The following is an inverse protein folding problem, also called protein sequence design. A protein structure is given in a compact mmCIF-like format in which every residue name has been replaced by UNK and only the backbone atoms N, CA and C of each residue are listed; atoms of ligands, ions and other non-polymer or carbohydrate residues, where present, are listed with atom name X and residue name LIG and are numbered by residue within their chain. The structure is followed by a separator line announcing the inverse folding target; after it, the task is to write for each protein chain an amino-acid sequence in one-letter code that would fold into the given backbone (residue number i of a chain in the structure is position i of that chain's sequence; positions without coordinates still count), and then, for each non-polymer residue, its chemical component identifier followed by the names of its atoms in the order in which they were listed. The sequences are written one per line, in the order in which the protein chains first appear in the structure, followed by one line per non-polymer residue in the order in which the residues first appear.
data_IF_855469750490
#
_entry.id   IF_855469750490
#
_cell.length_a   1.000
_cell.length_b   1.000
_cell.length_c   1.000
_cell.angle_alpha   90.00
_cell.angle_beta   90.00
_cell.angle_gamma   90.00
#
_symmetry.space_group_name_H-M   'P 1'
#
loop_
_entity.id
_entity.type
_entity.pdbx_description
1 polymer ?
#
# COMPACT_ATOMS: atom_id res chain seq x y z
N UNK A 1 -8.52 -33.16 16.92
CA UNK A 1 -7.08 -33.16 16.21
C UNK A 1 -7.16 -31.85 16.51
N UNK A 2 -6.80 -31.22 17.70
CA UNK A 2 -6.71 -29.49 17.59
C UNK A 2 -5.46 -29.40 16.71
N UNK A 3 -5.80 -28.52 15.95
CA UNK A 3 -4.14 -28.41 15.02
C UNK A 3 -4.13 -26.98 16.10
N UNK A 4 -2.89 -27.49 16.56
CA UNK A 4 -1.56 -26.06 17.40
C UNK A 4 -1.58 -25.06 16.42
N UNK A 5 -2.47 -23.88 16.08
CA UNK A 5 -1.38 -23.10 16.11
C UNK A 5 0.23 -22.68 15.74
N UNK A 6 1.08 -22.09 14.56
CA UNK A 6 2.39 -22.89 14.83
C UNK A 6 2.70 -21.46 15.23
N UNK A 7 3.61 -21.68 16.19
CA UNK A 7 4.13 -20.62 17.39
C UNK A 7 5.25 -20.41 16.55
N UNK A 8 4.81 -19.24 16.12
CA UNK A 8 6.14 -18.63 15.70
C UNK A 8 7.17 -17.62 16.22
N UNK A 9 8.93 -17.68 16.09
CA UNK A 9 9.32 -16.88 17.29
C UNK A 9 9.55 -15.39 16.81
N UNK A 10 9.38 -14.55 18.27
CA UNK A 10 9.72 -13.15 18.28
C UNK A 10 10.31 -12.69 17.13
N UNK A 11 10.01 -11.63 16.34
CA UNK A 11 10.50 -11.25 14.80
C UNK A 11 11.95 -10.60 15.56
N UNK A 12 11.92 -10.07 16.55
CA UNK A 12 13.06 -8.74 16.53
C UNK A 12 13.78 -9.33 17.86
N UNK A 13 14.52 -10.38 17.44
CA UNK A 13 15.82 -10.29 18.81
C UNK A 13 17.09 -11.04 18.16
N UNK A 14 18.11 -10.22 18.23
CA UNK A 14 18.96 -10.69 18.54
C UNK A 14 20.27 -10.97 17.16
N UNK A 15 19.22 -10.90 16.13
CA UNK A 15 19.85 -11.08 14.15
C UNK A 15 19.11 -9.89 13.72
N UNK A 16 20.35 -9.22 13.07
CA UNK A 16 19.71 -8.34 11.75
C UNK A 16 18.88 -8.71 11.19
N UNK A 17 17.25 -8.39 10.67
CA UNK A 17 16.13 -8.81 9.97
C UNK A 17 16.36 -7.73 9.00
N UNK A 18 16.44 -8.68 7.64
CA UNK A 18 16.41 -8.03 6.62
C UNK A 18 14.91 -7.95 5.70
N UNK A 19 14.46 -6.48 5.23
CA UNK A 19 13.34 -5.93 5.32
C UNK A 19 13.05 -5.47 3.89
N UNK A 20 12.53 -5.91 3.17
CA UNK A 20 12.50 -5.44 1.54
C UNK A 20 11.35 -4.92 1.70
N UNK A 21 11.17 -3.53 1.37
CA UNK A 21 10.43 -2.50 1.69
C UNK A 21 10.45 -1.48 0.06
N UNK A 22 8.93 -1.86 -0.71
CA UNK A 22 8.45 -1.41 -1.97
C UNK A 22 7.91 -0.07 -1.59
N UNK A 23 7.93 0.84 -2.45
CA UNK A 23 7.26 2.30 -2.34
C UNK A 23 7.90 2.85 -1.43
N UNK A 24 9.19 2.19 -0.88
CA UNK A 24 10.28 3.13 -0.40
C UNK A 24 10.37 5.15 -0.21
N UNK A 25 10.64 5.00 -1.60
CA UNK A 25 11.07 6.54 -1.47
C UNK A 25 10.18 7.77 -0.56
N UNK A 26 8.63 7.64 0.13
CA UNK A 26 7.85 8.51 0.31
C UNK A 26 7.28 7.36 1.24
N UNK A 27 6.46 8.47 2.21
CA UNK A 27 4.95 8.27 2.71
C UNK A 27 5.54 6.89 3.76
N UNK A 28 4.38 5.95 3.60
CA UNK A 28 4.63 4.97 4.46
C UNK A 28 5.70 3.95 4.55
N UNK A 29 5.84 3.68 3.38
CA UNK A 29 7.44 2.87 2.98
C UNK A 29 9.01 3.58 3.34
N UNK A 30 8.90 5.02 3.17
CA UNK A 30 9.77 5.76 3.93
C UNK A 30 9.89 5.50 5.36
N UNK A 31 8.61 5.99 5.90
CA UNK A 31 8.38 6.05 7.29
C UNK A 31 8.95 4.67 8.22
N UNK A 32 8.61 3.43 7.45
CA UNK A 32 8.86 2.21 7.86
C UNK A 32 10.33 1.62 7.68
N UNK A 33 11.01 1.91 6.75
CA UNK A 33 11.79 1.60 6.75
C UNK A 33 13.20 2.60 7.64
N UNK A 34 12.65 3.93 8.31
CA UNK A 34 13.50 4.28 8.93
C UNK A 34 13.10 3.68 10.33
N UNK A 35 12.22 3.06 10.80
CA UNK A 35 11.62 2.89 12.17
C UNK A 35 11.98 1.21 12.25
N UNK A 36 12.31 0.82 10.99
CA UNK A 36 13.31 -0.90 10.53
C UNK A 36 14.43 -0.53 11.05
N UNK A 37 15.05 0.81 10.86
CA UNK A 37 16.80 0.20 11.11
C UNK A 37 16.35 1.15 12.63
N UNK A 38 15.46 2.33 13.16
CA UNK A 38 15.84 2.67 14.84
C UNK A 38 15.31 1.61 15.22
N UNK A 39 14.60 0.29 14.97
CA UNK A 39 14.94 -0.99 16.02
C UNK A 39 15.44 -2.13 15.35
N UNK A 40 16.59 -1.76 14.65
CA UNK A 40 17.88 -2.92 14.76
C UNK A 40 17.95 -3.82 13.38
N UNK A 41 16.75 -3.40 12.73
CA UNK A 41 16.34 -4.04 11.49
C UNK A 41 17.36 -3.48 10.08
N UNK A 42 17.69 -4.08 9.15
CA UNK A 42 18.46 -4.01 8.06
C UNK A 42 17.12 -3.47 6.99
N UNK A 43 16.78 -2.19 6.44
CA UNK A 43 15.71 -2.28 5.15
C UNK A 43 16.51 -2.58 3.80
N UNK A 44 16.16 -2.75 2.88
CA UNK A 44 16.00 -2.73 1.58
C UNK A 44 15.09 -2.41 1.08
N UNK A 45 15.50 -1.12 0.47
CA UNK A 45 14.88 0.03 -0.05
C UNK A 45 14.43 -0.36 -1.42
N UNK A 46 13.08 -0.52 -1.86
CA UNK A 46 13.19 -0.54 -3.37
C UNK A 46 11.59 0.53 -3.48
N UNK A 47 11.49 1.02 -4.98
CA UNK A 47 10.70 2.04 -5.49
C UNK A 47 11.07 2.48 -6.95
N UNK A 48 10.38 2.54 -7.76
CA UNK A 48 10.49 3.21 -8.81
C UNK A 48 11.43 4.76 -9.07
N UNK A 49 11.60 5.40 -8.54
CA UNK A 49 11.56 6.80 -8.44
C UNK A 49 13.07 6.95 -7.71
N UNK A 50 13.80 6.89 -9.04
CA UNK A 50 15.55 6.89 -8.12
C UNK A 50 15.87 8.04 -7.53
N UNK A 51 15.82 9.22 -7.72
CA UNK A 51 16.56 10.43 -6.94
C UNK A 51 15.80 10.28 -5.20
N UNK A 52 14.23 10.31 -5.20
CA UNK A 52 13.85 10.54 -3.87
C UNK A 52 14.51 9.26 -2.98
N UNK A 53 14.54 7.72 -3.81
CA UNK A 53 15.03 6.46 -2.97
C UNK A 53 16.54 6.60 -2.61
N UNK A 54 17.45 7.44 -4.07
CA UNK A 54 18.96 7.45 -3.37
C UNK A 54 18.92 8.30 -1.71
N UNK A 55 18.20 9.46 -2.14
CA UNK A 55 17.94 10.39 -0.66
C UNK A 55 17.50 9.61 0.15
N UNK A 56 16.56 9.00 0.56
CA UNK A 56 15.93 7.74 1.17
C UNK A 56 16.70 6.98 1.88
N UNK A 57 17.32 6.62 1.30
CA UNK A 57 18.67 5.71 1.36
C UNK A 57 19.51 6.14 2.41
N UNK A 58 20.03 7.33 1.70
CA UNK A 58 21.54 8.12 2.60
C UNK A 58 20.61 8.45 4.37
N UNK A 59 19.47 8.45 3.81
CA UNK A 59 18.54 8.62 5.71
C UNK A 59 18.81 7.19 6.19
N UNK A 60 18.33 6.52 5.71
CA UNK A 60 18.69 5.20 6.42
C UNK A 60 20.28 4.91 6.58
N UNK A 61 21.19 5.52 5.76
CA UNK A 61 22.64 5.47 6.45
C UNK A 61 23.36 4.74 5.56
N UNK A 62 24.68 4.99 4.98
CA UNK A 62 25.45 5.38 4.31
C UNK A 62 25.26 3.67 3.44
N UNK A 63 25.46 2.62 4.30
CA UNK A 63 25.29 1.23 3.29
C UNK A 63 23.99 0.51 3.20
N UNK A 64 22.99 1.45 2.88
CA UNK A 64 21.37 1.22 2.67
C UNK A 64 21.86 0.53 1.58
N UNK A 65 21.37 -0.79 1.19
CA UNK A 65 20.61 -0.93 0.15
C UNK A 65 19.50 -0.96 -0.61
N UNK A 66 19.61 -0.43 -1.72
CA UNK A 66 18.74 0.47 -2.65
C UNK A 66 18.52 -0.21 -4.18
N UNK A 67 16.81 -0.44 -4.70
CA UNK A 67 16.77 -0.94 -6.05
C UNK A 67 15.70 -0.25 -6.59
N UNK A 68 16.06 0.55 -7.88
CA UNK A 68 15.42 1.29 -8.46
C UNK A 68 14.95 0.00 -9.35
N UNK A 69 13.36 0.23 -9.10
CA UNK A 69 12.63 -0.99 -9.75
C UNK A 69 11.03 -0.78 -9.57
N UNK A 70 10.49 -0.78 -10.85
CA UNK A 70 8.46 -0.63 -11.05
C UNK A 70 8.26 -2.08 -10.55
N UNK A 71 7.39 -2.15 -9.39
CA UNK A 71 6.73 -3.65 -8.63
C UNK A 71 6.00 -4.28 -10.45
N UNK A 72 5.68 -3.71 -11.19
CA UNK A 72 4.81 -4.19 -12.15
C UNK A 72 5.61 -4.96 -13.08
N UNK A 73 7.02 -5.11 -12.83
CA UNK A 73 7.80 -6.24 -13.45
C UNK A 73 8.67 -6.85 -13.08
N UNK A 74 7.70 -8.59 -12.92
CA UNK A 74 8.23 -9.76 -12.11
C UNK A 74 9.86 -9.92 -12.58
N UNK A 75 10.38 -9.55 -13.44
CA UNK A 75 11.90 -9.62 -13.79
C UNK A 75 12.79 -8.43 -12.71
N UNK A 76 12.06 -7.72 -12.76
CA UNK A 76 13.01 -6.35 -12.20
C UNK A 76 12.84 -7.09 -10.58
N UNK A 77 11.40 -7.44 -10.04
CA UNK A 77 11.93 -7.85 -8.84
C UNK A 77 12.26 -8.83 -8.42
N UNK A 78 12.53 -10.06 -9.30
CA UNK A 78 13.89 -11.16 -9.30
C UNK A 78 15.12 -10.26 -8.91
N UNK A 79 15.32 -9.64 -9.55
CA UNK A 79 16.48 -8.53 -9.86
C UNK A 79 16.55 -8.01 -8.18
N UNK A 80 16.04 -7.60 -7.92
CA UNK A 80 15.47 -6.92 -6.59
C UNK A 80 15.83 -7.85 -5.73
N UNK A 81 15.57 -8.91 -5.74
CA UNK A 81 15.71 -10.64 -4.57
C UNK A 81 17.21 -11.00 -4.59
N UNK A 82 17.92 -11.11 -6.28
CA UNK A 82 19.09 -11.41 -6.11
C UNK A 82 20.05 -10.76 -5.64
N UNK A 83 19.60 -9.07 -5.59
CA UNK A 83 20.94 -8.23 -5.20
C UNK A 83 20.83 -8.10 -3.67
N UNK A 84 19.51 -8.54 -3.25
CA UNK A 84 19.42 -8.40 -1.91
C UNK A 84 19.73 -9.98 -1.03
N UNK A 85 19.75 -10.69 -1.60
CA UNK A 85 20.84 -12.04 -1.30
C UNK A 85 21.71 -12.14 -1.43
N UNK A 86 22.76 -11.61 -2.42
CA UNK A 86 24.16 -10.88 -2.46
C UNK A 86 24.22 -10.51 -1.83
N UNK A 87 23.30 -9.29 -1.13
CA UNK A 87 24.63 -8.42 -0.41
C UNK A 87 23.88 -8.83 1.35
N UNK A 88 22.86 -9.47 1.42
CA UNK A 88 22.21 -9.68 3.10
C UNK A 88 22.54 -11.27 3.71
N UNK A 89 22.69 -12.20 2.03
CA UNK A 89 22.30 -13.65 2.39
C UNK A 89 20.63 -14.14 2.51
N UNK A 90 19.72 -12.96 3.09
CA UNK A 90 18.72 -13.59 3.33
C UNK A 90 17.58 -12.36 3.49
N UNK A 91 16.05 -13.08 3.00
CA UNK A 91 15.11 -12.19 3.06
C UNK A 91 14.49 -12.80 4.51
N UNK A 92 14.13 -11.67 5.43
CA UNK A 92 13.27 -12.07 6.72
C UNK A 92 11.54 -12.02 6.22
N UNK A 93 11.65 -10.47 5.97
CA UNK A 93 10.09 -10.00 6.06
C UNK A 93 10.14 -9.40 4.20
N UNK A 94 8.96 -9.22 3.85
CA UNK A 94 8.39 -8.57 2.29
C UNK A 94 7.45 -7.53 3.31
N UNK A 95 7.46 -6.47 3.02
CA UNK A 95 6.66 -5.06 3.02
C UNK A 95 6.21 -4.91 1.53
N UNK A 96 5.11 -5.50 0.83
CA UNK A 96 4.65 -5.09 -0.11
C UNK A 96 3.68 -4.39 -0.30
N UNK A 97 4.35 -2.25 -0.12
CA UNK A 97 3.55 -1.38 -0.06
C UNK A 97 3.53 -0.65 -0.64
N UNK A 98 3.77 -0.46 -2.40
CA UNK A 98 4.00 -0.05 -3.10
C UNK A 98 2.60 0.10 -3.90
N UNK A 99 2.13 1.46 -4.28
CA UNK A 99 0.63 1.54 -4.42
C UNK A 99 0.50 2.94 -5.12
N UNK A 100 -0.99 3.26 -5.50
CA UNK A 100 -1.47 4.17 -6.52
C UNK A 100 -2.81 4.60 -6.21
N UNK A 101 -3.27 5.52 -6.47
CA UNK A 101 -4.71 6.36 -6.65
C UNK A 101 -5.10 6.57 -8.01
N UNK A 102 -6.09 6.21 -8.08
CA UNK A 102 -6.97 6.78 -8.98
C UNK A 102 -8.36 7.23 -8.95
N UNK A 103 -8.50 8.63 -9.46
CA UNK A 103 -9.86 9.13 -8.98
C UNK A 103 -10.94 9.71 -9.81
N UNK A 104 -12.16 9.86 -9.63
CA UNK A 104 -12.97 9.87 -10.82
C UNK A 104 -14.39 9.06 -10.79
N UNK A 105 -15.58 9.80 -10.63
CA UNK A 105 -16.65 9.01 -11.16
C UNK A 105 -16.48 7.86 -12.59
N UNK A 106 -17.22 7.02 -12.87
CA UNK A 106 -17.24 6.20 -13.90
C UNK A 106 -17.06 6.63 -15.36
N UNK A 107 -18.26 7.11 -15.40
CA UNK A 107 -18.17 7.98 -16.74
C UNK A 107 -16.81 8.91 -17.17
N UNK A 108 -16.16 9.06 -16.36
CA UNK A 108 -15.01 10.12 -16.52
C UNK A 108 -13.91 9.73 -16.00
N UNK A 109 -13.53 8.57 -15.36
CA UNK A 109 -12.11 8.26 -14.99
C UNK A 109 -11.41 8.22 -16.35
N UNK A 110 -9.85 8.33 -16.05
CA UNK A 110 -8.99 8.09 -17.27
C UNK A 110 -8.72 6.62 -17.31
N UNK A 111 -9.66 6.00 -18.44
CA UNK A 111 -8.70 4.29 -18.43
C UNK A 111 -7.69 4.06 -18.08
N UNK A 112 -6.64 4.81 -18.37
CA UNK A 112 -5.42 4.52 -18.30
C UNK A 112 -4.58 4.54 -16.51
N UNK A 113 -5.28 5.62 -15.88
CA UNK A 113 -4.93 5.51 -14.56
C UNK A 113 -6.03 4.73 -13.89
N UNK A 114 -6.98 4.18 -14.27
CA UNK A 114 -7.92 3.09 -13.41
C UNK A 114 -6.90 2.00 -13.83
N UNK A 115 -6.72 1.41 -14.94
CA UNK A 115 -5.98 0.19 -15.53
C UNK A 115 -4.39 0.17 -14.20
N UNK A 116 -3.64 1.30 -14.53
CA UNK A 116 -2.60 2.02 -13.73
C UNK A 116 -2.19 1.73 -12.19
N UNK A 117 -4.04 1.54 -11.58
CA UNK A 117 -3.94 1.54 -10.21
C UNK A 117 -4.05 0.12 -10.20
N UNK A 118 -4.43 -0.74 -10.65
CA UNK A 118 -4.81 -2.43 -10.81
C UNK A 118 -3.24 -3.00 -10.86
N UNK A 119 -2.29 -2.56 -12.00
CA UNK A 119 -1.43 -3.16 -12.33
C UNK A 119 -0.21 -2.58 -11.16
N UNK A 120 -0.19 -1.48 -10.45
CA UNK A 120 0.90 -1.13 -9.35
C UNK A 120 0.52 -2.23 -7.96
N UNK A 121 -1.22 -1.89 -7.91
CA UNK A 121 -1.70 -2.09 -6.51
C UNK A 121 -1.91 -3.92 -6.18
N UNK A 122 -2.51 -4.26 -7.47
CA UNK A 122 -2.75 -5.79 -7.29
C UNK A 122 -1.44 -6.69 -8.34
N UNK A 123 -0.71 -6.38 -9.46
CA UNK A 123 0.11 -7.30 -9.72
C UNK A 123 1.37 -6.59 -9.48
N UNK A 124 1.76 -5.49 -8.96
CA UNK A 124 2.81 -4.87 -7.96
C UNK A 124 2.84 -5.64 -6.77
N UNK A 125 2.03 -5.83 -6.02
CA UNK A 125 2.18 -7.12 -4.65
C UNK A 125 2.21 -8.50 -5.22
N UNK A 126 1.69 -8.85 -6.33
CA UNK A 126 1.69 -10.37 -6.59
C UNK A 126 3.14 -10.53 -6.89
N UNK A 127 3.94 -10.10 -7.64
CA UNK A 127 5.14 -9.82 -8.10
C UNK A 127 6.34 -9.72 -7.33
N UNK A 128 5.92 -8.99 -6.33
CA UNK A 128 6.72 -8.62 -5.38
C UNK A 128 7.36 -9.97 -4.27
N UNK A 129 5.85 -10.33 -3.78
CA UNK A 129 6.00 -11.60 -3.11
C UNK A 129 6.11 -12.61 -3.75
N UNK A 130 5.81 -13.26 -5.23
CA UNK A 130 5.94 -13.94 -5.92
C UNK A 130 7.26 -14.26 -5.70
N UNK A 131 8.52 -13.14 -6.05
CA UNK A 131 9.86 -12.99 -6.69
C UNK A 131 10.42 -13.50 -5.05
N UNK A 132 9.91 -12.80 -4.16
CA UNK A 132 10.72 -13.02 -3.03
C UNK A 132 10.22 -14.44 -2.17
N UNK A 133 9.04 -15.35 -2.24
CA UNK A 133 9.22 -16.34 -1.62
C UNK A 133 9.79 -17.04 -1.63
N UNK A 134 11.03 -18.22 -2.21
CA UNK A 134 12.08 -19.12 -2.10
C UNK A 134 12.27 -18.49 -1.08
N UNK A 135 12.83 -16.93 -1.15
CA UNK A 135 13.94 -16.73 -0.23
C UNK A 135 13.37 -16.75 0.90
N UNK A 136 11.87 -16.50 1.29
CA UNK A 136 11.09 -16.42 2.82
C UNK A 136 10.95 -17.96 2.81
N UNK A 137 10.73 -18.40 2.29
CA UNK A 137 10.05 -20.15 2.43
C UNK A 137 11.63 -20.69 3.44
N UNK A 138 12.95 -20.51 2.97
CA UNK A 138 14.35 -20.82 2.81
C UNK A 138 14.18 -20.09 4.79
N UNK A 139 13.76 -18.89 5.30
CA UNK A 139 13.65 -18.38 6.52
C UNK A 139 12.69 -18.58 7.45
N UNK A 140 11.73 -19.37 6.92
CA UNK A 140 10.10 -19.03 7.56
C UNK A 140 10.05 -17.51 7.52
N UNK A 141 10.54 -16.95 6.77
CA UNK A 141 9.85 -15.47 6.90
C UNK A 141 8.36 -14.92 6.73
N UNK A 142 8.49 -13.67 6.51
CA UNK A 142 7.05 -13.44 6.82
C UNK A 142 6.90 -12.26 5.85
N UNK A 143 5.26 -11.60 5.34
CA UNK A 143 4.87 -10.99 4.31
C UNK A 143 4.48 -10.18 4.78
N UNK A 144 4.24 -8.51 4.93
CA UNK A 144 2.97 -7.90 4.93
C UNK A 144 2.61 -7.48 3.72
N UNK A 145 0.92 -7.39 3.25
CA UNK A 145 1.04 -6.67 2.18
C UNK A 145 -0.25 -5.46 2.58
N UNK A 146 0.24 -3.96 2.20
CA UNK A 146 -0.48 -2.98 2.00
C UNK A 146 -2.15 -2.81 1.52
N UNK A 147 -2.95 -3.60 2.43
CA UNK A 147 -4.58 -3.05 1.56
C UNK A 147 -5.15 -1.63 2.23
N UNK A 148 -6.20 -1.67 2.56
CA UNK A 148 -6.37 -0.20 2.92
C UNK A 148 -8.02 -0.26 3.56
N UNK A 149 -8.55 0.33 4.62
CA UNK A 149 -9.84 0.30 4.72
C UNK A 149 -10.95 0.61 3.84
N UNK A 150 -10.37 0.98 2.15
CA UNK A 150 -10.94 1.12 0.84
C UNK A 150 -11.25 -0.64 0.50
N UNK A 151 -10.65 -1.66 1.20
CA UNK A 151 -10.91 -2.90 1.05
C UNK A 151 -12.37 -3.55 1.66
N UNK A 152 -12.87 -2.80 2.48
CA UNK A 152 -14.42 -3.30 2.78
C UNK A 152 -15.08 -2.08 3.09
N UNK A 153 -14.90 -1.03 2.52
CA UNK A 153 -15.38 0.44 2.97
C UNK A 153 -14.86 0.97 1.49
N UNK A 154 -16.12 1.20 0.94
CA UNK A 154 -15.87 1.09 -0.87
C UNK A 154 -16.79 2.61 -1.22
N UNK A 155 -15.27 3.86 -1.14
CA UNK A 155 -15.75 5.13 -1.15
C UNK A 155 -16.50 5.39 -2.82
N UNK A 156 -17.02 6.03 -3.21
CA UNK A 156 -17.71 6.20 -4.89
C UNK A 156 -16.15 7.30 -5.14
N UNK A 157 -16.20 7.80 -7.17
CA UNK A 157 -15.03 8.11 -7.30
C UNK A 157 -13.68 7.46 -7.27
N UNK A 158 -13.29 6.07 -6.48
CA UNK A 158 -12.49 5.77 -6.19
C UNK A 158 -12.58 3.87 -6.50
N UNK A 159 -13.05 4.38 -7.31
CA UNK A 159 -13.50 2.50 -7.79
C UNK A 159 -12.28 1.44 -8.47
N UNK A 160 -11.32 2.23 -8.88
CA UNK A 160 -10.10 1.38 -8.76
C UNK A 160 -9.59 1.37 -7.70
N UNK A 161 -9.12 2.04 -7.20
CA UNK A 161 -8.11 1.85 -5.83
C UNK A 161 -9.17 0.91 -4.79
N UNK A 162 -10.75 1.09 -4.55
CA UNK A 162 -11.38 0.18 -3.79
C UNK A 162 -11.13 -1.00 -4.59
N UNK A 163 -11.27 -1.53 -5.63
CA UNK A 163 -11.12 -2.70 -6.19
C UNK A 163 -10.01 -3.26 -6.14
N UNK A 164 -8.92 -2.49 -6.29
CA UNK A 164 -7.39 -3.04 -6.40
C UNK A 164 -7.29 -3.53 -4.36
N UNK A 165 -7.56 -2.81 -3.94
CA UNK A 165 -7.13 -2.97 -1.98
C UNK A 165 -8.12 -4.36 -1.41
N UNK A 166 -9.26 -4.34 -2.62
CA UNK A 166 -10.12 -5.55 -2.13
C UNK A 166 -9.21 -7.17 -2.90
N UNK A 167 -9.02 -6.74 -3.78
CA UNK A 167 -8.19 -7.69 -4.17
C UNK A 167 -6.77 -8.43 -3.29
N UNK A 168 -6.08 -7.49 -2.76
CA UNK A 168 -5.04 -7.43 -2.34
C UNK A 168 -5.50 -8.27 -0.56
N UNK A 169 -6.69 -7.74 -0.22
CA UNK A 169 -6.81 -8.48 1.20
C UNK A 169 -7.37 -9.65 0.52
N UNK A 170 -8.23 -10.22 -0.56
CA UNK A 170 -8.64 -11.49 -0.79
C UNK A 170 -7.51 -12.39 -1.24
N UNK A 171 -5.94 -11.74 -1.80
CA UNK A 171 -5.21 -12.36 -2.14
C UNK A 171 -4.48 -12.96 -0.94
N UNK A 172 -4.52 -11.95 0.13
CA UNK A 172 -3.42 -11.85 1.57
C UNK A 172 -4.24 -13.05 2.72
N UNK A 173 -5.74 -13.09 2.71
CA UNK A 173 -6.75 -14.25 2.84
C UNK A 173 -6.45 -15.93 2.31
N UNK A 174 -6.35 -15.81 0.88
CA UNK A 174 -5.71 -17.37 0.52
C UNK A 174 -4.66 -17.41 0.41
N UNK A 175 -3.28 -16.69 0.03
CA UNK A 175 -2.00 -17.27 0.54
C UNK A 175 -1.30 -17.11 2.20
N UNK A 176 -2.41 -16.36 2.86
CA UNK A 176 -1.78 -16.75 4.41
C UNK A 176 -2.32 -18.39 4.47
N UNK A 177 -3.07 -18.91 3.88
CA UNK A 177 -3.48 -20.59 4.35
C UNK A 177 -2.43 -21.30 3.32
N UNK A 178 -1.91 -20.49 1.84
CA UNK A 178 -0.96 -21.70 0.81
C UNK A 178 0.23 -21.72 1.57
N UNK A 179 0.85 -20.43 2.54
CA UNK A 179 2.02 -20.35 2.79
C UNK A 179 2.31 -20.89 4.34
N UNK A 180 1.15 -21.56 4.90
CA UNK A 180 1.28 -21.80 6.14
C UNK A 180 2.04 -23.27 5.96
N UNK A 181 1.75 -24.03 5.07
CA UNK A 181 2.93 -25.30 5.15
C UNK A 181 4.31 -24.73 4.63
N UNK A 182 4.62 -23.56 4.23
CA UNK A 182 6.29 -23.33 4.19
C UNK A 182 6.55 -22.76 5.90
N UNK A 183 5.35 -22.73 6.48
CA UNK A 183 5.99 -21.53 7.78
C UNK A 183 6.43 -20.03 7.33
N UNK A 184 5.76 -19.69 6.45
CA UNK A 184 5.79 -18.10 6.13
C UNK A 184 4.59 -17.54 6.45
N UNK A 185 4.88 -16.91 7.46
CA UNK A 185 3.76 -16.15 8.14
C UNK A 185 2.79 -14.89 7.26
N UNK A 186 1.66 -14.76 6.98
CA UNK A 186 1.07 -13.36 6.59
C UNK A 186 0.14 -12.52 6.78
N UNK A 187 0.45 -11.24 6.99
CA UNK A 187 -0.62 -10.40 7.08
C UNK A 187 -1.11 -9.22 6.22
N UNK A 188 -2.13 -8.81 6.60
CA UNK A 188 -2.94 -7.45 5.80
C UNK A 188 -2.77 -6.80 6.67
N UNK A 189 -2.32 -5.45 6.56
CA UNK A 189 -2.75 -3.64 6.40
C UNK A 189 -3.76 -3.08 6.09
N UNK A 190 -4.77 -2.76 7.31
CA UNK A 190 -5.67 -1.74 7.01
C UNK A 190 -5.31 -0.88 7.72
N UNK A 191 -4.99 0.02 6.92
CA UNK A 191 -4.60 1.21 6.94
C UNK A 191 -5.94 2.34 6.73
N UNK A 192 -5.95 3.38 7.07
CA UNK A 192 -6.80 4.26 6.81
C UNK A 192 -6.18 5.51 6.37
N UNK A 193 -6.72 6.74 6.78
CA UNK A 193 -5.87 8.29 6.53
C UNK A 193 -4.83 8.30 7.09
N UNK A 194 -3.30 7.95 5.98
CA UNK A 194 -2.25 8.06 6.32
C UNK A 194 -1.58 9.48 5.84
N UNK A 195 -1.26 10.38 6.43
CA UNK A 195 -0.17 11.43 5.98
C UNK A 195 0.87 11.61 5.43
N UNK A 196 0.94 11.04 3.92
CA UNK A 196 1.74 10.69 2.74
C UNK A 196 1.68 11.95 1.60
N UNK A 197 2.29 11.53 0.54
CA UNK A 197 1.94 12.55 -0.52
C UNK A 197 1.23 11.81 -1.31
N UNK A 198 0.40 11.20 -1.30
CA UNK A 198 -0.78 10.36 -2.07
C UNK A 198 -2.33 11.41 -1.34
N UNK A 199 -2.45 10.99 -0.23
CA UNK A 199 -3.41 11.51 0.77
C UNK A 199 -2.94 13.37 0.55
N UNK A 200 -2.34 13.86 0.52
CA UNK A 200 -2.03 15.68 0.68
C UNK A 200 -2.39 16.23 -0.59
N UNK A 201 -1.91 15.16 -1.66
CA UNK A 201 -2.00 15.82 -2.95
C UNK A 201 -3.79 15.47 -3.57
N UNK A 202 -4.05 14.60 -3.21
CA UNK A 202 -5.74 14.01 -3.13
C UNK A 202 -6.07 14.96 -2.74
N UNK A 203 -6.06 15.63 -1.37
CA UNK A 203 -6.28 16.93 -0.67
C UNK A 203 -6.37 18.02 -1.86
N UNK A 204 -5.50 18.31 -2.64
CA UNK A 204 -5.46 19.25 -3.63
C UNK A 204 -6.93 19.31 -4.84
N UNK A 205 -8.01 18.19 -4.71
CA UNK A 205 -8.47 17.67 -5.67
C UNK A 205 -9.99 18.05 -5.00
N UNK A 206 -10.84 19.14 -5.37
CA UNK A 206 -11.63 19.67 -4.42
C UNK A 206 -12.96 19.06 -4.49
N UNK A 207 -13.38 17.77 -5.57
CA UNK A 207 -13.81 16.90 -5.59
C UNK A 207 -13.45 15.32 -4.12
N UNK A 208 -12.18 15.39 -3.82
CA UNK A 208 -11.94 14.59 -3.16
C UNK A 208 -11.97 14.69 -1.60
N UNK A 209 -11.48 16.43 -1.36
CA UNK A 209 -12.11 17.19 -0.16
C UNK A 209 -13.18 16.99 -0.09
N UNK A 210 -14.39 17.12 -0.90
CA UNK A 210 -15.62 16.95 -0.63
C UNK A 210 -16.10 15.77 -0.17
N UNK A 211 -15.37 14.72 -1.17
CA UNK A 211 -15.71 13.09 -0.27
C UNK A 211 -15.37 12.70 1.13
N UNK A 212 -14.32 13.11 1.13
CA UNK A 212 -13.46 13.33 2.88
C UNK A 212 -14.30 13.84 3.80
N UNK A 213 -15.57 15.06 3.21
CA UNK A 213 -16.09 15.85 4.11
C UNK A 213 -17.34 15.05 4.76
N UNK A 214 -17.81 14.42 3.62
CA UNK A 214 -18.60 13.19 3.74
C UNK A 214 -18.81 12.33 4.68
N UNK A 215 -17.45 11.93 5.19
CA UNK A 215 -17.03 10.68 5.76
C UNK A 215 -17.37 11.30 8.02
N UNK A 216 -17.93 10.21 8.57
CA UNK A 216 -17.83 10.37 10.06
C UNK A 216 -16.56 10.96 10.64
N UNK A 217 -16.86 12.05 11.56
CA UNK A 217 -15.29 12.27 12.27
C UNK A 217 -14.54 11.42 12.94
N UNK A 218 -14.42 10.29 13.37
CA UNK A 218 -13.30 9.36 13.07
C UNK A 218 -13.21 8.63 12.04
N UNK A 219 -13.99 8.49 11.04
CA UNK A 219 -13.30 8.32 9.74
C UNK A 219 -12.96 9.12 8.70
N UNK A 220 -12.44 10.28 9.16
CA UNK A 220 -11.97 10.72 8.62
C UNK A 220 -10.55 11.70 9.32
N UNK A 221 -10.15 10.70 10.52
CA UNK A 221 -9.14 11.29 11.42
C UNK A 221 -7.75 10.50 10.60
N UNK A 222 -6.66 11.52 10.33
CA UNK A 222 -5.24 11.42 9.91
C UNK A 222 -4.61 10.77 11.24
N UNK A 223 -3.88 9.47 10.32
CA UNK A 223 -2.49 9.08 11.52
C UNK A 223 -1.28 9.91 10.33
N UNK A 224 -0.06 10.25 11.33
CA UNK A 224 1.52 10.11 10.76
C UNK A 224 2.00 9.00 10.27
N UNK A 225 3.23 9.60 9.10
CA UNK A 225 3.84 8.50 8.64
C UNK A 225 4.21 7.92 9.70
N UNK A 226 4.88 8.38 10.83
CA UNK A 226 5.64 7.87 11.84
C UNK A 226 5.21 7.18 12.53
N UNK A 227 3.69 7.67 13.39
CA UNK A 227 2.76 6.68 13.95
C UNK A 227 2.16 5.29 12.93
N UNK A 228 2.24 5.15 11.81
CA UNK A 228 1.58 4.22 11.19
C UNK A 228 3.01 3.39 11.16
N UNK A 229 4.37 3.58 11.02
CA UNK A 229 5.36 2.95 10.72
C UNK A 229 5.62 2.47 12.13
N UNK A 230 5.59 2.78 13.44
CA UNK A 230 5.40 2.21 14.62
C UNK A 230 4.73 1.54 14.74
N UNK A 231 3.57 1.44 14.40
CA UNK A 231 2.50 0.09 14.60
C UNK A 231 2.80 -1.27 13.26
N UNK A 232 3.26 -0.52 12.02
CA UNK A 232 3.46 -1.92 11.00
C UNK A 232 4.83 -2.73 11.41
N UNK A 233 5.59 -2.03 12.21
CA UNK A 233 6.77 -2.93 12.02
C UNK A 233 6.70 -3.02 13.30
N UNK A 234 5.97 -3.11 14.47
CA UNK A 234 5.34 -3.63 15.83
C UNK A 234 4.40 -4.89 14.97
N UNK A 235 3.45 -5.14 13.97
CA UNK A 235 2.84 -5.90 13.41
C UNK A 235 3.63 -6.89 12.89
N UNK A 236 4.77 -6.54 11.68
CA UNK A 236 6.18 -7.45 11.38
C UNK A 236 6.55 -8.07 12.35
N UNK A 237 6.58 -7.88 13.31
CA UNK A 237 7.51 -8.43 14.65
C UNK A 237 6.45 -9.42 15.58
N UNK A 238 5.25 -9.08 15.15
CA UNK A 238 4.50 -10.24 15.94
C UNK A 238 3.94 -11.09 14.76
N UNK A 239 4.17 -11.16 13.36
CA UNK A 239 3.76 -11.67 12.43
C UNK A 239 2.49 -11.94 12.72
N UNK A 240 1.51 -10.37 12.62
CA UNK A 240 0.33 -10.25 12.71
C UNK A 240 -0.53 -10.54 11.77
N UNK A 241 -1.79 -11.52 11.74
CA UNK A 241 -2.40 -11.60 10.30
C UNK A 241 -2.91 -10.52 9.75
N UNK A 242 -3.32 -9.71 10.94
CA UNK A 242 -4.07 -8.13 10.39
C UNK A 242 -3.50 -6.85 10.99
N UNK A 243 -2.92 -6.17 10.47
CA UNK A 243 -2.40 -4.87 11.15
C UNK A 243 -3.58 -3.95 10.83
N UNK A 244 -4.11 -2.88 12.15
CA UNK A 244 -5.12 -1.92 11.90
C UNK A 244 -4.84 -0.62 12.05
N UNK A 245 -4.64 0.25 11.64
CA UNK A 245 -4.44 1.85 11.58
C UNK A 245 -5.40 2.68 11.07
N UNK A 246 -5.67 3.57 11.94
CA UNK A 246 -6.42 3.04 13.40
C UNK A 246 -6.74 2.22 14.26
N UNK A 247 -6.25 1.38 14.95
CA UNK A 247 -6.70 0.05 15.89
C UNK A 247 -7.96 -0.51 15.89
N UNK A 248 -9.19 0.73 16.04
CA UNK A 248 -10.34 0.61 16.38
C UNK A 248 -11.27 0.34 15.27
N UNK A 249 -10.72 0.10 13.51
CA UNK A 249 -11.02 0.00 12.29
C UNK A 249 -11.23 -1.74 12.23
N UNK A 250 -10.64 -2.39 12.93
CA UNK A 250 -10.95 -3.90 12.98
C UNK A 250 -13.02 -3.92 13.57
N UNK A 251 -13.08 -3.01 14.38
CA UNK A 251 -14.69 -2.91 14.45
C UNK A 251 -15.89 -2.98 13.72
N UNK A 252 -15.29 -1.58 12.27
CA UNK A 252 -15.58 -1.10 11.58
C UNK A 252 -15.78 -2.80 10.38
N UNK A 253 -14.36 -3.50 10.51
CA UNK A 253 -14.49 -4.64 9.48
C UNK A 253 -15.14 -5.68 9.88
N UNK A 254 -15.49 -5.98 11.17
CA UNK A 254 -16.11 -6.77 11.53
C UNK A 254 -18.06 -6.64 11.25
N UNK A 255 -18.52 -5.12 11.51
CA UNK A 255 -19.40 -4.56 11.17
C UNK A 255 -19.77 -4.54 9.66
N UNK A 256 -18.30 -4.82 8.44
CA UNK A 256 -18.34 -3.73 7.58
C UNK A 256 -19.76 -4.33 6.09
N UNK A 257 -20.19 -5.33 6.30
CA UNK A 257 -21.73 -5.74 6.02
C UNK A 257 -22.66 -4.81 5.92
N UNK A 258 -23.13 -4.23 7.27
CA UNK A 258 -23.57 -3.03 7.61
C UNK A 258 -22.96 -1.32 6.75
N UNK A 259 -21.71 -1.52 5.83
CA UNK A 259 -21.26 0.04 5.11
C UNK A 259 -22.13 -0.06 4.10
N UNK A 260 -23.05 -1.16 3.37
CA UNK A 260 -23.38 -1.08 1.97
C UNK A 260 -25.01 -1.25 2.38
N UNK A 261 -25.51 -1.05 3.55
CA UNK A 261 -26.89 -1.10 3.87
C UNK A 261 -27.26 0.22 2.97
N UNK A 262 -28.59 0.61 2.56
CA UNK A 262 -28.68 2.02 2.34
C UNK A 262 -29.42 2.99 3.20
N UNK A 263 -29.15 2.82 4.52
CA UNK A 263 -28.95 3.89 5.39
C UNK A 263 -27.46 4.22 5.71
N UNK A 264 -26.65 3.71 5.03
CA UNK A 264 -24.87 3.87 5.28
C UNK A 264 -24.51 4.79 4.24
N UNK A 265 -25.13 4.98 3.09
CA UNK A 265 -24.67 5.01 2.13
C UNK A 265 -25.44 6.40 1.75
N UNK A 266 -26.20 6.45 2.68
CA UNK A 266 -27.47 8.01 2.20
C UNK A 266 -26.89 8.87 2.38
N UNK A 267 -25.65 9.44 2.73
CA UNK A 267 -25.15 10.58 3.04
C UNK A 267 -24.27 10.80 1.57
N UNK A 268 -23.83 9.82 1.04
CA UNK A 268 -22.48 9.56 -0.09
C UNK A 268 -23.34 10.09 -1.14
N UNK A 269 -24.74 9.27 -1.50
CA UNK A 269 -25.90 9.44 -2.63
C UNK A 269 -26.02 11.19 -2.23
N UNK A 270 -26.28 11.54 -1.58
CA UNK A 270 -26.52 13.25 -1.34
C UNK A 270 -25.70 13.97 -1.73
N UNK A 271 -24.37 13.65 -1.91
CA UNK A 271 -23.30 14.45 -2.55
C UNK A 271 -22.69 13.67 -3.38
N UNK A 272 -22.92 12.93 -4.09
CA UNK A 272 -22.41 11.98 -4.90
C UNK A 272 -22.60 13.03 -6.80
N UNK A 273 -23.84 13.79 -6.71
CA UNK A 273 -23.77 14.64 -7.80
C UNK A 273 -22.70 16.34 -7.85
N UNK A 274 -22.67 16.62 -6.48
CA UNK A 274 -21.72 17.56 -6.01
C UNK A 274 -20.36 17.19 -6.39
N UNK A 275 -19.76 15.64 -6.10
CA UNK A 275 -18.19 15.55 -6.06
C UNK A 275 -18.34 15.25 -7.63
N UNK A 276 -18.92 14.68 -8.13
CA UNK A 276 -19.00 14.84 -9.79
C UNK A 276 -18.86 16.06 -10.35
N UNK A 277 -19.62 17.00 -9.91
CA UNK A 277 -19.61 18.27 -10.45
C UNK A 277 -17.91 18.98 -10.22
N UNK A 278 -17.55 18.77 -9.31
CA UNK A 278 -15.93 19.53 -8.73
C UNK A 278 -15.07 18.53 -9.16
N UNK A 279 -15.55 17.23 -9.53
CA UNK A 279 -14.77 16.51 -10.47
C UNK A 279 -14.49 16.46 -12.34
N UNK A 280 -15.51 16.85 -12.66
CA UNK A 280 -15.73 17.46 -14.20
C UNK A 280 -15.52 19.05 -14.30
N UNK A 281 -15.23 19.94 -13.04
CA UNK A 281 -14.50 21.35 -13.08
C UNK A 281 -12.88 20.72 -13.02
N UNK A 282 -12.00 19.88 -12.16
CA UNK A 282 -10.46 19.63 -12.44
C UNK A 282 -10.68 19.11 -13.59
N UNK A 283 -11.63 18.28 -14.22
CA UNK A 283 -11.09 17.69 -15.38
C UNK A 283 -10.78 18.59 -16.97
N UNK A 284 -12.07 19.90 -16.67
CA UNK A 284 -11.91 20.85 -17.70
C UNK A 284 -10.31 21.58 -17.70
N UNK A 285 -10.26 21.72 -16.09
CA UNK A 285 -8.82 22.37 -16.43
C UNK A 285 -7.35 21.64 -15.77
N UNK A 286 -7.54 20.48 -15.92
CA UNK A 286 -6.29 19.62 -15.88
C UNK A 286 -6.33 18.40 -17.05
N UNK A 287 -7.44 18.26 -17.74
CA UNK A 287 -8.10 16.70 -18.24
C UNK A 287 -7.78 15.52 -17.86
N UNK A 288 -6.88 14.49 -18.16
CA UNK A 288 -6.73 13.28 -17.61
C UNK A 288 -5.75 13.00 -16.30
N UNK A 289 -5.20 14.67 -16.20
CA UNK A 289 -4.42 14.59 -14.62
C UNK A 289 -5.44 14.51 -13.72
N UNK A 290 -6.41 14.81 -14.05
CA UNK A 290 -7.65 14.68 -12.72
C UNK A 290 -7.92 13.48 -12.14
N UNK A 291 -7.60 12.62 -12.85
CA UNK A 291 -8.19 10.89 -12.07
C UNK A 291 -6.71 10.71 -11.59
N UNK A 292 -5.17 11.60 -11.72
CA UNK A 292 -4.20 10.55 -10.79
C UNK A 292 -3.68 11.39 -9.88
N UNK A 293 -3.59 10.83 -8.59
CA UNK A 293 -2.97 11.08 -7.67
C UNK A 293 -1.50 11.12 -7.64
N UNK A 294 -0.89 11.98 -7.04
CA UNK A 294 0.95 12.09 -6.77
C UNK A 294 1.76 12.65 -7.66
N UNK A 295 2.74 13.83 -7.57
CA UNK A 295 3.16 14.40 -8.78
C UNK A 295 3.79 13.62 -9.71
N UNK A 296 4.41 12.12 -9.51
CA UNK A 296 5.04 11.46 -10.16
C UNK A 296 3.69 10.66 -11.52
N UNK A 297 2.84 10.33 -10.77
CA UNK A 297 1.72 9.98 -11.56
C UNK A 297 1.07 10.83 -12.46
N UNK A 298 0.83 11.35 -12.12
CA UNK A 298 0.51 13.04 -13.02
C UNK A 298 2.16 13.53 -14.00
N UNK A 299 2.91 12.96 -13.87
CA UNK A 299 3.74 13.14 -14.68
C UNK A 299 4.03 12.34 -15.38
N UNK A 300 3.69 11.12 -14.95
CA UNK A 300 3.97 9.81 -15.97
C UNK A 300 2.67 9.58 -16.98
N UNK A 301 1.50 9.84 -16.94
CA UNK A 301 0.03 10.33 -17.19
C UNK A 301 0.38 11.67 -17.95
N UNK A 302 0.67 12.71 -18.17
CA UNK A 302 1.55 13.63 -19.48
C UNK A 302 2.69 12.87 -19.81
N UNK A 303 3.45 11.80 -19.51
CA UNK A 303 4.38 11.85 -20.80
C UNK A 303 3.89 10.43 -21.44
N UNK A 304 2.70 9.78 -21.12
CA UNK A 304 1.84 8.85 -22.13
C UNK A 304 1.07 9.39 -22.57
N UNK A 305 0.21 10.92 -22.03
CA UNK A 305 -0.71 11.73 -23.30
C UNK A 305 0.44 12.14 -24.38
N UNK A 306 1.88 12.65 -24.10
CA UNK A 306 2.72 12.95 -25.27
C UNK A 306 3.29 11.91 -25.99
N UNK A 307 3.23 10.84 -25.52
CA UNK A 307 3.94 9.96 -26.57
C UNK A 307 2.14 9.09 -27.70
N UNK A 308 1.06 9.09 -27.28
CA UNK A 308 -0.44 8.92 -27.93
C UNK A 308 -0.62 10.67 -29.25
N UNK A 309 0.09 11.20 -29.19
CA UNK A 309 0.17 12.42 -29.90
C UNK A 309 0.95 12.41 -31.00
#
# INVERSE_FOLDING_TARGET
MTATEPTFKPFWGKSKHVVVITGAASGIGAATALEVMAQGGTPVLVDCDAEPLADMALRCGPNTLYCVADVTHLDAMHQVVAQTLSVHGQIDVVFANAGVAAFGPLAHVDPSAWRRCVEVNVFGVFNTVRAALPALMQQQGYVLINASVSSFAHPPVMSAYAASKSAVEAMGNSWRIELAAHRVGLGVLHAGWVRTPLVTEGALHPGFVRLRATMPGPLNGESSAPDAARVIVRGMAKRARRVWLPGWMRILFALRALLHMPFAERQLLRAAPEIEALYLEGLAAEGALASSFGPRERERTLQRTRQKR
#
